data_IF_660331432678
#
_entry.id   IF_660331432678
#
_cell.length_a   1.000
_cell.length_b   1.000
_cell.length_c   1.000
_cell.angle_alpha   90.00
_cell.angle_beta   90.00
_cell.angle_gamma   90.00
#
_symmetry.space_group_name_H-M   'P 1'
#
loop_
_entity.id
_entity.type
_entity.pdbx_description
1 polymer ?
#
# COMPACT_ATOMS: atom_id res chain seq x y z
N UNK A 1 -21.29 -21.82 24.83
CA UNK A 1 -20.45 -21.12 24.01
C UNK A 1 -19.01 -22.34 23.72
N UNK A 2 -18.83 -22.56 22.34
CA UNK A 2 -18.11 -24.11 22.13
C UNK A 2 -17.00 -23.65 21.78
N UNK A 3 -16.01 -23.09 23.12
CA UNK A 3 -14.75 -23.19 23.01
C UNK A 3 -14.29 -22.59 22.03
N UNK A 4 -14.61 -22.03 20.70
CA UNK A 4 -13.96 -21.06 18.95
C UNK A 4 -13.30 -19.88 19.87
N UNK A 5 -12.36 -19.15 19.43
CA UNK A 5 -11.93 -17.82 19.37
C UNK A 5 -11.85 -17.91 18.03
N UNK A 6 -11.87 -16.26 18.01
CA UNK A 6 -12.25 -15.77 16.59
C UNK A 6 -11.06 -14.46 16.60
N UNK A 7 -10.45 -14.65 15.20
CA UNK A 7 -9.57 -12.98 15.34
C UNK A 7 -10.26 -12.52 13.70
N UNK A 8 -10.55 -11.32 14.26
CA UNK A 8 -11.17 -10.69 13.06
C UNK A 8 -10.12 -9.07 12.43
N UNK A 9 -9.52 -9.45 11.65
CA UNK A 9 -8.60 -8.35 10.68
C UNK A 9 -9.53 -7.10 10.40
N UNK A 10 -9.05 -6.09 11.10
CA UNK A 10 -9.65 -4.97 11.15
C UNK A 10 -8.32 -4.01 9.95
N UNK A 11 -8.96 -4.15 8.82
CA UNK A 11 -7.88 -3.69 7.80
C UNK A 11 -8.22 -2.15 6.97
N UNK A 12 -9.36 -2.11 7.21
CA UNK A 12 -9.82 -0.70 6.59
C UNK A 12 -11.30 -0.50 7.58
N UNK A 13 -11.40 1.00 7.46
CA UNK A 13 -11.90 1.68 8.19
C UNK A 13 -14.05 1.13 7.85
N UNK A 14 -14.54 0.50 8.58
CA UNK A 14 -16.11 0.23 8.43
C UNK A 14 -17.10 1.49 7.92
N UNK A 15 -17.28 1.51 7.13
CA UNK A 15 -17.84 2.99 6.62
C UNK A 15 -18.92 2.80 5.66
N UNK A 16 -20.18 3.51 5.88
CA UNK A 16 -20.97 2.96 4.58
C UNK A 16 -20.83 4.10 3.25
N UNK A 17 -19.43 4.27 3.07
CA UNK A 17 -18.69 4.94 1.66
C UNK A 17 -17.72 4.14 1.14
N UNK A 18 -17.24 3.49 2.21
CA UNK A 18 -16.74 2.11 1.20
C UNK A 18 -17.64 1.12 1.04
N UNK A 19 -18.69 0.76 1.32
CA UNK A 19 -19.67 -0.48 0.51
C UNK A 19 -20.36 0.20 -0.44
N UNK A 20 -20.66 1.82 -0.39
CA UNK A 20 -20.70 2.20 -1.54
C UNK A 20 -22.47 2.46 -1.61
N UNK A 21 -23.14 2.38 0.07
CA UNK A 21 -24.06 2.80 0.42
C UNK A 21 -24.30 3.46 1.22
N UNK A 22 -25.82 4.38 1.59
CA UNK A 22 -25.97 5.17 2.38
C UNK A 22 -25.41 4.83 3.86
N UNK A 23 -26.53 3.21 3.96
CA UNK A 23 -26.33 3.13 5.60
C UNK A 23 -25.73 1.53 5.47
N UNK A 24 -24.44 1.69 6.58
CA UNK A 24 -23.98 -0.10 6.68
C UNK A 24 -25.16 -0.83 6.41
N UNK A 25 -24.88 -1.97 5.79
CA UNK A 25 -25.81 -2.96 5.57
C UNK A 25 -26.04 -3.90 6.90
N UNK A 26 -26.99 -4.26 7.36
CA UNK A 26 -27.33 -4.89 8.42
C UNK A 26 -26.55 -6.13 9.33
N UNK A 27 -26.49 -6.59 7.83
CA UNK A 27 -25.27 -8.04 7.85
C UNK A 27 -23.87 -7.54 8.65
N UNK A 28 -23.06 -6.46 8.44
CA UNK A 28 -22.15 -5.76 8.70
C UNK A 28 -22.40 -5.55 9.95
N UNK A 29 -23.26 -4.36 9.70
CA UNK A 29 -23.58 -3.90 11.32
C UNK A 29 -23.14 -4.84 12.28
N UNK A 30 -24.62 -5.94 12.24
CA UNK A 30 -24.81 -6.94 13.44
C UNK A 30 -23.45 -7.95 13.83
N UNK A 31 -22.44 -8.21 12.99
CA UNK A 31 -21.07 -8.52 13.07
C UNK A 31 -20.15 -7.91 13.40
N UNK A 32 -20.18 -6.35 12.85
CA UNK A 32 -19.36 -5.60 13.88
C UNK A 32 -19.36 -5.54 15.26
N UNK A 33 -20.48 -5.71 15.29
CA UNK A 33 -21.49 -5.58 17.06
C UNK A 33 -20.82 -6.63 17.70
N UNK A 34 -21.17 -7.89 17.17
CA UNK A 34 -21.32 -8.93 17.99
C UNK A 34 -19.26 -9.20 17.98
N UNK A 35 -18.48 -8.08 17.27
CA UNK A 35 -16.88 -7.97 17.33
C UNK A 35 -16.86 -7.10 18.38
N UNK A 36 -17.49 -6.04 18.76
CA UNK A 36 -17.00 -5.48 19.97
C UNK A 36 -17.22 -5.62 21.19
N UNK A 37 -18.78 -6.49 21.35
CA UNK A 37 -19.41 -7.14 22.28
C UNK A 37 -18.97 -8.13 23.09
N UNK A 38 -18.13 -9.39 22.02
CA UNK A 38 -17.53 -10.41 22.75
C UNK A 38 -16.24 -10.56 22.90
N UNK A 39 -15.31 -9.89 23.94
CA UNK A 39 -13.63 -9.30 24.00
C UNK A 39 -13.08 -10.83 23.99
N UNK A 40 -13.43 -11.56 24.91
CA UNK A 40 -12.86 -12.79 25.35
C UNK A 40 -12.98 -13.86 24.40
N UNK A 41 -13.41 -13.92 23.67
CA UNK A 41 -13.23 -14.80 22.42
C UNK A 41 -13.09 -14.17 20.94
N UNK A 42 -12.91 -12.60 20.56
CA UNK A 42 -12.54 -12.45 19.99
C UNK A 42 -11.22 -11.70 19.82
N UNK A 43 -10.18 -11.69 19.12
CA UNK A 43 -9.01 -11.26 18.77
C UNK A 43 -9.59 -10.33 17.47
N UNK A 44 -9.33 -9.26 17.96
CA UNK A 44 -8.94 -8.20 17.14
C UNK A 44 -7.80 -7.65 15.98
N UNK A 45 -7.37 -7.93 15.28
CA UNK A 45 -6.00 -7.21 14.78
C UNK A 45 -6.00 -6.06 13.64
N UNK A 46 -5.46 -5.10 14.06
CA UNK A 46 -5.48 -3.92 13.50
C UNK A 46 -4.43 -3.14 12.72
N UNK A 47 -4.34 -2.89 11.32
CA UNK A 47 -3.51 -2.32 10.68
C UNK A 47 -2.87 -0.89 10.71
N UNK A 48 -3.72 -0.59 11.40
CA UNK A 48 -3.13 1.25 10.92
C UNK A 48 -3.50 1.67 12.68
N UNK A 49 -2.81 2.70 13.34
CA UNK A 49 -3.07 3.49 14.24
C UNK A 49 -4.35 3.80 14.45
N UNK A 50 -4.94 4.45 13.58
CA UNK A 50 -5.97 5.47 13.37
C UNK A 50 -7.63 4.08 13.78
N UNK A 51 -7.19 2.96 12.97
CA UNK A 51 -7.97 1.67 13.30
C UNK A 51 -7.99 1.33 14.95
N UNK A 52 -6.74 1.56 15.58
CA UNK A 52 -6.26 1.07 16.61
C UNK A 52 -6.76 1.62 17.61
N UNK A 53 -6.92 3.46 17.73
CA UNK A 53 -7.94 4.22 18.15
C UNK A 53 -9.37 3.81 18.15
N UNK A 54 -9.76 3.75 17.25
CA UNK A 54 -11.02 3.22 16.86
C UNK A 54 -11.49 1.87 17.58
N UNK A 55 -10.84 1.23 17.81
CA UNK A 55 -11.29 -0.07 18.04
C UNK A 55 -10.65 0.21 19.73
N UNK A 56 -9.72 0.95 20.43
CA UNK A 56 -9.76 1.23 21.81
C UNK A 56 -10.84 2.13 22.25
N UNK A 57 -11.56 2.74 21.78
CA UNK A 57 -12.72 3.61 22.21
C UNK A 57 -13.80 3.00 22.25
N UNK A 58 -14.38 2.10 21.37
CA UNK A 58 -15.39 1.35 20.84
C UNK A 58 -15.17 -0.08 22.50
N UNK A 59 -14.16 -0.71 22.33
CA UNK A 59 -14.29 -1.89 23.16
C UNK A 59 -13.08 -1.97 23.93
N UNK A 60 -12.23 -1.54 23.87
CA UNK A 60 -10.92 -1.03 24.91
C UNK A 60 -9.83 -1.82 24.44
N UNK A 61 -8.92 -2.43 25.28
CA UNK A 61 -7.55 -2.77 24.11
C UNK A 61 -7.60 -4.41 24.56
N UNK A 62 -8.23 -4.97 25.35
CA UNK A 62 -8.78 -6.45 25.33
C UNK A 62 -8.63 -7.30 23.90
N UNK A 63 -7.93 -8.45 23.99
CA UNK A 63 -7.27 -8.71 22.87
C UNK A 63 -7.81 -7.76 22.01
N UNK A 64 -6.53 -7.04 21.53
CA UNK A 64 -6.49 -6.33 20.38
C UNK A 64 -4.90 -6.05 20.17
N UNK A 65 -4.65 -6.50 19.15
CA UNK A 65 -3.34 -7.17 18.21
C UNK A 65 -3.21 -6.15 17.10
N UNK A 66 -1.96 -4.83 17.47
CA UNK A 66 -1.44 -4.08 16.13
C UNK A 66 -0.56 -4.93 15.32
N UNK A 67 -0.85 -5.14 13.94
CA UNK A 67 -0.11 -5.24 13.12
C UNK A 67 -0.13 -5.34 11.91
N UNK A 68 0.04 -4.16 11.25
CA UNK A 68 0.70 -3.66 10.13
C UNK A 68 0.74 -4.26 8.52
N UNK A 69 0.12 -3.99 7.78
CA UNK A 69 0.26 -4.98 6.61
C UNK A 69 1.34 -5.77 6.56
N UNK A 70 1.15 -6.84 5.10
CA UNK A 70 3.12 -7.09 5.30
C UNK A 70 3.37 -7.72 3.46
N UNK A 71 4.30 -8.64 3.48
CA UNK A 71 4.62 -9.02 1.95
C UNK A 71 4.62 -10.17 2.29
N UNK A 72 4.79 -11.35 0.73
CA UNK A 72 5.53 -12.44 0.89
C UNK A 72 7.02 -11.89 0.23
N UNK A 73 7.65 -11.70 1.22
CA UNK A 73 9.40 -11.01 0.47
C UNK A 73 9.61 -12.50 -0.62
N UNK A 74 9.45 -13.76 -0.09
CA UNK A 74 10.27 -14.67 -1.18
C UNK A 74 9.77 -14.15 -2.54
N UNK A 75 8.29 -14.39 -2.74
CA UNK A 75 7.36 -14.15 -3.68
C UNK A 75 8.22 -13.16 -4.65
N UNK A 76 8.46 -12.02 -3.88
CA UNK A 76 9.26 -10.62 -5.00
C UNK A 76 10.36 -11.14 -4.65
N UNK A 77 11.45 -12.04 -4.23
CA UNK A 77 12.62 -11.89 -4.11
C UNK A 77 12.63 -12.92 -5.61
N UNK A 78 11.71 -13.73 -6.09
CA UNK A 78 12.00 -15.09 -7.38
C UNK A 78 11.73 -13.78 -8.60
N UNK A 79 12.56 -14.12 -9.33
CA UNK A 79 13.34 -13.19 -10.88
C UNK A 79 13.29 -14.20 -11.90
N UNK A 80 12.19 -14.45 -13.09
CA UNK A 80 12.64 -14.79 -14.16
C UNK A 80 13.36 -13.96 -14.84
N UNK A 81 14.37 -14.52 -15.23
CA UNK A 81 15.62 -13.72 -16.09
C UNK A 81 15.21 -13.72 -17.35
N UNK A 82 14.82 -14.26 -17.98
CA UNK A 82 13.88 -14.58 -19.51
C UNK A 82 12.82 -14.11 -19.44
N UNK A 83 12.04 -13.22 -18.60
CA UNK A 83 10.79 -12.43 -18.79
C UNK A 83 10.98 -11.51 -19.93
N UNK A 84 9.73 -11.67 -20.89
CA UNK A 84 10.03 -10.43 -22.30
C UNK A 84 8.84 -9.69 -21.95
N UNK A 85 9.28 -8.52 -21.88
CA UNK A 85 8.14 -7.58 -21.82
C UNK A 85 7.56 -7.41 -23.12
N UNK A 86 5.87 -6.92 -23.57
CA UNK A 86 5.91 -6.19 -24.68
C UNK A 86 6.55 -4.16 -25.18
N UNK A 87 6.30 -4.63 -26.19
CA UNK A 87 7.19 -3.10 -27.22
C UNK A 87 6.42 -1.89 -26.09
N UNK A 88 5.51 -1.82 -25.87
CA UNK A 88 4.68 -0.83 -25.22
C UNK A 88 5.29 -1.02 -23.88
N UNK A 89 5.80 -1.44 -23.01
CA UNK A 89 6.63 -1.40 -21.86
C UNK A 89 7.88 -1.02 -22.50
N UNK A 90 8.60 -1.88 -22.87
CA UNK A 90 10.12 -1.12 -23.03
C UNK A 90 10.46 0.06 -24.00
N UNK A 91 9.45 0.49 -24.64
CA UNK A 91 9.56 1.96 -24.87
C UNK A 91 9.38 2.37 -23.77
N UNK A 92 8.67 2.75 -22.86
CA UNK A 92 8.83 3.40 -21.56
C UNK A 92 9.92 3.84 -20.78
N UNK A 93 10.88 2.68 -21.06
CA UNK A 93 12.71 2.64 -20.60
C UNK A 93 13.34 3.51 -21.03
N UNK A 94 13.01 4.37 -21.59
CA UNK A 94 13.88 5.45 -22.90
C UNK A 94 14.41 6.89 -21.73
N UNK A 95 13.57 6.76 -20.89
CA UNK A 95 13.96 7.99 -19.59
C UNK A 95 13.81 7.12 -18.21
N UNK A 96 14.36 7.83 -17.07
CA UNK A 96 13.76 7.52 -15.72
C UNK A 96 12.32 7.36 -15.00
N UNK A 97 12.08 6.02 -14.96
CA UNK A 97 10.70 5.39 -14.76
C UNK A 97 10.18 5.17 -13.22
N UNK A 98 8.77 5.97 -13.46
CA UNK A 98 8.24 5.87 -12.20
C UNK A 98 6.98 4.83 -12.29
N UNK A 99 6.88 4.11 -11.41
CA UNK A 99 5.71 3.52 -11.25
C UNK A 99 4.46 3.30 -10.31
N UNK A 100 3.21 3.33 -10.69
CA UNK A 100 2.55 2.61 -9.71
C UNK A 100 1.49 1.64 -9.99
N UNK A 101 1.26 0.58 -9.62
CA UNK A 101 0.34 -0.03 -9.41
C UNK A 101 -0.65 0.02 -8.25
N UNK A 102 -2.23 -0.40 -8.80
CA UNK A 102 -3.28 -0.60 -8.30
C UNK A 102 -4.60 -0.03 -8.82
N UNK A 103 -5.43 0.38 -8.00
CA UNK A 103 -6.66 0.78 -8.54
C UNK A 103 -6.39 2.30 -8.60
N UNK A 104 -6.75 3.10 -10.13
CA UNK A 104 -6.82 4.42 -10.02
C UNK A 104 -8.57 4.45 -10.21
N UNK A 105 -8.77 5.40 -8.57
CA UNK A 105 -9.67 5.88 -8.43
C UNK A 105 -9.63 7.54 -7.84
N UNK A 106 -10.38 7.86 -7.52
CA UNK A 106 -10.73 9.55 -7.00
C UNK A 106 -9.55 9.50 -6.04
N UNK A 107 -9.22 8.78 -5.13
CA UNK A 107 -8.26 8.82 -4.08
C UNK A 107 -6.75 8.81 -5.15
N UNK A 108 -6.73 8.95 -6.02
CA UNK A 108 -5.05 9.06 -6.66
C UNK A 108 -5.20 10.92 -6.92
N UNK A 109 -3.79 10.79 -6.52
CA UNK A 109 -3.36 12.43 -6.77
C UNK A 109 -3.06 12.69 -8.62
N UNK A 110 -4.07 12.88 -8.97
CA UNK A 110 -3.94 13.04 -10.52
C UNK A 110 -3.33 14.37 -10.55
N UNK A 111 -3.54 15.76 -9.89
CA UNK A 111 -2.78 16.87 -10.24
C UNK A 111 -1.50 16.82 -10.13
N UNK A 112 -0.72 15.88 -9.18
CA UNK A 112 0.58 15.60 -8.75
C UNK A 112 0.55 14.39 -10.01
N UNK A 113 0.75 13.73 -10.30
CA UNK A 113 0.79 12.95 -12.31
C UNK A 113 0.81 14.08 -12.83
N UNK A 114 -0.04 15.04 -12.98
CA UNK A 114 0.35 15.55 -14.38
C UNK A 114 1.47 16.78 -13.97
N UNK A 115 1.47 17.18 -12.99
CA UNK A 115 2.64 17.91 -12.10
C UNK A 115 4.04 17.46 -12.21
N UNK A 116 3.94 16.11 -12.33
CA UNK A 116 5.46 15.34 -12.70
C UNK A 116 5.95 15.26 -14.12
N UNK A 117 4.40 14.89 -15.03
CA UNK A 117 4.41 15.12 -16.50
C UNK A 117 4.96 16.25 -16.95
N UNK A 118 4.78 17.55 -16.57
CA UNK A 118 5.15 18.72 -16.83
C UNK A 118 6.82 19.30 -16.41
N UNK A 119 7.20 17.90 -15.87
CA UNK A 119 8.76 18.76 -15.63
C UNK A 119 9.39 17.53 -17.09
N UNK A 120 8.69 16.43 -17.77
CA UNK A 120 9.53 16.52 -18.34
C UNK A 120 10.86 15.51 -18.47
N UNK A 121 10.87 15.29 -16.88
CA UNK A 121 12.10 14.32 -16.37
C UNK A 121 11.74 12.61 -16.36
N UNK A 122 10.72 12.64 -16.03
CA UNK A 122 10.29 10.88 -16.42
C UNK A 122 9.10 10.63 -17.15
N UNK A 123 9.13 9.39 -17.11
CA UNK A 123 7.66 8.45 -18.11
C UNK A 123 7.48 7.99 -16.36
N UNK A 124 6.30 8.12 -16.42
CA UNK A 124 5.04 7.72 -15.51
C UNK A 124 4.31 5.97 -16.10
N UNK A 125 4.72 5.72 -15.54
CA UNK A 125 3.50 3.69 -16.07
C UNK A 125 2.73 3.38 -14.32
N UNK A 126 1.31 3.36 -15.28
CA UNK A 126 0.28 3.24 -14.35
C UNK A 126 -0.08 1.58 -14.79
N UNK A 127 -0.31 0.90 -13.67
CA UNK A 127 -1.21 -0.69 -14.07
C UNK A 127 -2.27 -0.53 -13.08
N UNK A 128 -3.21 -1.04 -13.81
CA UNK A 128 -4.41 -1.57 -12.69
C UNK A 128 -5.57 -1.47 -13.47
N UNK A 129 -6.48 -1.30 -12.46
CA UNK A 129 -7.82 -1.16 -13.10
C UNK A 129 -8.46 0.43 -13.01
N UNK A 130 -8.95 1.16 -13.55
CA UNK A 130 -10.04 1.51 -13.44
C UNK A 130 -11.21 2.06 -12.78
N UNK A 131 -11.12 2.50 -11.47
CA UNK A 131 -11.78 2.25 -10.71
C UNK A 131 -13.41 2.56 -10.97
N UNK A 132 -13.13 3.86 -11.13
CA UNK A 132 -13.99 4.97 -11.46
C UNK A 132 -13.45 5.91 -12.51
N UNK A 133 -14.82 6.64 -13.02
CA UNK A 133 -14.20 7.80 -14.28
C UNK A 133 -13.09 8.89 -14.21
N UNK A 134 -12.68 9.18 -12.54
CA UNK A 134 -11.71 10.30 -12.26
C UNK A 134 -10.67 9.70 -13.09
N UNK A 135 -10.21 8.41 -13.93
CA UNK A 135 -8.82 8.58 -14.47
C UNK A 135 -9.17 9.23 -15.76
N UNK A 136 -10.55 8.53 -16.36
CA UNK A 136 -10.24 9.19 -18.17
C UNK A 136 -11.27 10.55 -17.80
N UNK A 137 -11.53 11.22 -16.70
CA UNK A 137 -12.08 12.82 -16.37
C UNK A 137 -10.50 13.57 -16.41
N UNK A 138 -9.62 12.79 -15.94
CA UNK A 138 -8.03 13.99 -15.00
C UNK A 138 -6.76 13.24 -15.98
N UNK A 139 -6.34 11.95 -16.88
CA UNK A 139 -5.97 12.09 -17.86
C UNK A 139 -6.50 11.66 -19.56
N UNK A 140 -6.14 12.38 -20.15
CA UNK A 140 -6.41 12.22 -22.00
C UNK A 140 -5.15 11.68 -22.70
N UNK A 141 -4.26 13.06 -22.70
CA UNK A 141 -2.86 12.60 -23.87
C UNK A 141 -2.22 13.16 -23.21
N UNK A 142 -1.93 13.09 -22.24
CA UNK A 142 -0.49 12.82 -21.20
C UNK A 142 0.89 12.69 -22.09
N UNK A 143 1.41 13.42 -22.71
CA UNK A 143 3.05 12.81 -23.37
C UNK A 143 3.72 11.31 -22.78
N UNK A 144 4.18 11.88 -21.28
CA UNK A 144 5.08 11.02 -20.48
C UNK A 144 4.11 9.75 -19.72
N UNK A 145 3.11 10.16 -19.60
CA UNK A 145 1.99 9.06 -18.67
C UNK A 145 1.57 8.17 -19.66
N UNK A 146 1.74 6.33 -18.91
CA UNK A 146 1.47 5.11 -20.07
C UNK A 146 0.72 4.59 -19.11
N UNK A 147 -0.53 4.16 -19.10
CA UNK A 147 -1.58 3.24 -18.84
C UNK A 147 -1.65 2.01 -19.63
N UNK A 148 -1.10 1.11 -19.01
CA UNK A 148 -0.73 -0.48 -19.30
C UNK A 148 -1.68 -1.52 -18.69
N UNK A 149 -2.89 -0.94 -18.07
CA UNK A 149 -3.71 -1.80 -17.82
C UNK A 149 -3.44 -2.75 -16.66
N UNK A 150 -4.17 -3.27 -16.27
CA UNK A 150 -3.98 -4.41 -15.44
C UNK A 150 -3.30 -5.72 -15.84
N UNK A 151 -2.29 -5.91 -14.93
CA UNK A 151 -1.64 -7.14 -14.91
C UNK A 151 -1.60 -8.11 -14.17
N UNK A 152 -1.25 -9.88 -13.91
CA UNK A 152 -1.25 -10.37 -13.44
C UNK A 152 -0.79 -10.28 -12.39
N UNK A 153 -0.63 -10.43 -10.97
CA UNK A 153 0.15 -10.20 -9.63
C UNK A 153 1.37 -11.07 -9.73
N UNK A 154 0.75 -12.10 -10.61
CA UNK A 154 2.42 -12.95 -10.75
C UNK A 154 3.87 -12.46 -11.40
N UNK A 155 3.37 -11.56 -12.54
CA UNK A 155 4.09 -11.12 -13.46
C UNK A 155 4.54 -9.43 -13.44
N UNK A 156 3.90 -8.73 -12.49
CA UNK A 156 3.64 -7.36 -12.41
C UNK A 156 5.03 -7.00 -11.14
N UNK A 157 4.95 -7.64 -10.56
CA UNK A 157 7.02 -7.64 -10.16
C UNK A 157 7.65 -7.53 -11.13
N UNK A 158 7.83 -8.31 -12.23
CA UNK A 158 9.14 -7.53 -13.18
C UNK A 158 9.05 -6.29 -13.68
N UNK A 159 7.53 -5.93 -14.50
CA UNK A 159 7.67 -4.59 -14.75
C UNK A 159 7.58 -3.48 -13.57
N UNK A 160 7.35 -3.58 -12.39
CA UNK A 160 7.43 -2.38 -10.86
C UNK A 160 9.24 -2.65 -10.83
N UNK A 161 10.04 -4.18 -10.52
CA UNK A 161 11.60 -4.12 -10.50
C UNK A 161 12.14 -3.18 -11.82
N UNK A 162 11.78 -3.63 -12.73
CA UNK A 162 12.21 -2.70 -13.88
C UNK A 162 11.87 -0.77 -13.83
N UNK A 163 11.37 -0.31 -13.23
CA UNK A 163 11.46 0.81 -13.22
C UNK A 163 12.15 1.09 -12.09
N UNK A 164 12.57 2.81 -12.19
CA UNK A 164 13.69 3.06 -11.04
C UNK A 164 12.93 3.35 -9.86
N UNK A 165 11.76 3.88 -9.88
CA UNK A 165 10.79 4.57 -8.55
C UNK A 165 9.74 3.80 -8.42
N UNK A 166 9.32 3.39 -7.49
CA UNK A 166 7.69 3.26 -7.30
C UNK A 166 7.22 3.90 -6.20
N UNK A 167 6.19 4.29 -6.78
CA UNK A 167 4.92 5.50 -5.85
C UNK A 167 3.79 5.27 -5.56
N UNK A 168 3.38 6.15 -4.38
CA UNK A 168 1.65 5.79 -4.09
C UNK A 168 1.18 7.38 -3.80
N UNK A 169 0.97 7.66 -5.04
CA UNK A 169 0.66 9.57 -4.93
C UNK A 169 -0.42 9.69 -5.00
N UNK A 170 -1.58 9.37 -3.21
CA UNK A 170 -2.70 9.85 -2.76
C UNK A 170 -2.80 10.73 -2.13
N UNK A 171 -4.30 11.02 -2.31
CA UNK A 171 -5.07 12.47 -1.70
C UNK A 171 -5.03 12.11 -0.61
N UNK A 172 -4.18 12.95 0.36
CA UNK A 172 -4.52 13.22 2.18
C UNK A 172 -5.81 12.84 1.90
N UNK A 173 -6.68 12.27 2.55
CA UNK A 173 -8.08 12.32 3.34
C UNK A 173 -8.41 11.75 4.67
N UNK A 174 -9.67 11.43 5.08
CA UNK A 174 -10.32 10.43 6.32
C UNK A 174 -9.92 9.09 5.59
N UNK A 175 -9.83 8.44 4.61
CA UNK A 175 -9.89 6.80 4.17
C UNK A 175 -8.49 6.93 4.17
N UNK A 176 -7.70 7.69 3.41
CA UNK A 176 -6.29 7.22 2.86
C UNK A 176 -5.15 7.64 4.50
N UNK A 177 -6.00 8.49 5.23
CA UNK A 177 -5.25 8.44 6.44
C UNK A 177 -5.30 7.52 7.13
N UNK A 178 -6.56 6.70 7.19
CA UNK A 178 -6.51 5.54 8.18
C UNK A 178 -6.03 3.79 7.28
N UNK A 179 -5.08 4.66 6.11
CA UNK A 179 -5.31 2.47 4.82
C UNK A 179 -3.69 2.71 5.49
N UNK A 180 -2.84 1.80 6.12
CA UNK A 180 -1.53 0.60 5.85
C UNK A 180 -1.75 0.40 4.22
N UNK A 181 -0.54 1.04 3.44
CA UNK A 181 -0.46 0.68 1.99
C UNK A 181 0.00 -0.64 1.77
N UNK A 182 -0.38 -1.81 1.38
CA UNK A 182 0.63 -3.08 1.19
C UNK A 182 0.99 -2.92 0.25
N UNK A 183 1.28 -1.81 -0.71
CA UNK A 183 1.81 -1.71 -1.55
C UNK A 183 3.62 -1.47 -1.21
N UNK A 184 3.61 -0.73 -0.44
CA UNK A 184 5.27 0.22 0.41
C UNK A 184 5.59 -1.49 0.74
N UNK A 185 5.04 -2.49 1.35
CA UNK A 185 5.74 -3.56 1.71
C UNK A 185 6.51 -4.25 0.64
N UNK A 186 5.48 -4.35 -0.28
CA UNK A 186 6.42 -4.95 -2.06
C UNK A 186 6.75 -4.29 -2.04
N UNK A 187 7.36 -2.79 -2.73
CA UNK A 187 8.09 -1.78 -3.02
C UNK A 187 8.87 -1.75 -2.18
N UNK A 188 9.48 -2.23 -1.09
CA UNK A 188 10.37 -2.47 -0.14
C UNK A 188 11.11 -3.97 -0.80
N UNK A 189 10.11 -4.92 -0.67
CA UNK A 189 10.46 -6.64 -1.47
C UNK A 189 11.34 -5.85 -2.77
N UNK A 190 11.18 -5.36 -3.58
CA UNK A 190 11.16 -4.91 -5.48
C UNK A 190 12.94 -4.41 -4.72
N UNK A 191 12.85 -3.89 -3.75
CA UNK A 191 14.10 -3.16 -3.34
C UNK A 191 14.28 -1.73 -4.53
N UNK A 192 13.35 -1.15 -4.47
CA UNK A 192 13.10 0.06 -5.24
C UNK A 192 12.93 1.26 -4.40
N UNK A 193 13.11 2.05 -4.84
CA UNK A 193 13.09 3.53 -4.30
C UNK A 193 11.57 4.03 -4.17
N UNK A 194 11.21 4.36 -3.22
CA UNK A 194 10.07 4.58 -2.77
C UNK A 194 9.51 6.26 -2.35
N UNK A 195 8.47 6.63 -3.27
CA UNK A 195 8.45 8.17 -2.76
C UNK A 195 6.72 7.76 -2.45
N UNK A 196 5.90 8.79 -1.58
CA UNK A 196 4.43 8.64 -1.58
C UNK A 196 4.28 10.21 -0.75
N UNK A 197 2.78 10.77 -1.19
CA UNK A 197 2.44 11.47 -0.42
C UNK A 197 2.41 11.35 0.71
N UNK A 198 1.70 12.50 1.83
CA UNK A 198 2.10 12.37 3.01
C UNK A 198 1.21 12.12 4.16
N UNK A 199 1.29 10.53 4.12
CA UNK A 199 0.64 9.13 4.57
C UNK A 199 1.05 9.26 5.59
N UNK A 200 0.23 8.96 6.77
CA UNK A 200 0.48 9.00 8.20
C UNK A 200 1.50 7.43 8.35
N UNK A 201 0.93 6.09 7.76
CA UNK A 201 1.13 5.05 8.22
C UNK A 201 2.63 4.63 7.41
N UNK A 202 3.03 5.40 6.05
CA UNK A 202 4.21 5.79 5.09
C UNK A 202 5.45 5.85 5.90
N UNK A 203 4.85 6.97 7.05
CA UNK A 203 6.15 7.69 7.61
C UNK A 203 7.01 6.92 9.25
N UNK A 204 6.58 6.14 9.06
CA UNK A 204 6.49 4.83 10.42
C UNK A 204 7.86 4.27 9.94
N UNK A 205 8.16 4.25 8.09
CA UNK A 205 9.54 3.73 7.54
C UNK A 205 10.42 4.62 7.31
N UNK A 206 11.96 4.55 7.67
CA UNK A 206 12.68 5.03 6.68
C UNK A 206 12.79 4.77 5.93
N UNK A 207 12.87 3.84 4.76
CA UNK A 207 13.29 3.58 3.51
C UNK A 207 12.05 4.54 2.61
N UNK A 208 10.85 4.94 3.04
CA UNK A 208 10.04 5.81 2.18
C UNK A 208 10.10 7.19 2.28
N UNK A 209 10.55 8.05 1.23
CA UNK A 209 10.20 9.02 1.17
C UNK A 209 8.48 10.00 1.32
N UNK A 210 8.82 10.80 1.94
CA UNK A 210 7.71 11.51 2.21
C UNK A 210 7.55 12.74 1.76
N UNK A 211 6.83 12.64 0.33
CA UNK A 211 6.70 14.58 -0.20
C UNK A 211 5.20 14.95 0.49
N UNK A 212 5.54 16.05 1.51
CA UNK A 212 4.81 17.19 2.43
C UNK A 212 3.58 17.66 1.51
N UNK A 213 4.31 17.86 -0.05
CA UNK A 213 3.21 18.66 -0.92
C UNK A 213 3.82 18.45 -2.28
N UNK A 214 3.71 18.23 -3.37
CA UNK A 214 3.28 18.48 -4.52
C UNK A 214 5.21 18.53 -4.68
N UNK A 215 5.52 19.78 -4.44
CA UNK A 215 7.16 20.48 -4.77
C UNK A 215 8.21 19.56 -3.92
N UNK A 216 7.60 19.21 -3.16
CA UNK A 216 7.97 18.19 -2.14
C UNK A 216 8.77 17.12 -2.44
N UNK A 217 7.01 16.56 -3.38
CA UNK A 217 6.95 15.00 -3.94
C UNK A 217 8.43 14.86 -5.23
N UNK A 218 8.45 15.72 -5.72
CA UNK A 218 9.08 15.88 -7.22
C UNK A 218 10.65 16.54 -6.84
N UNK A 219 10.67 17.03 -5.55
CA UNK A 219 12.07 16.66 -4.98
C UNK A 219 12.45 15.37 -4.32
N UNK A 220 11.86 14.52 -3.77
CA UNK A 220 11.88 13.45 -3.35
C UNK A 220 11.96 12.16 -4.28
N UNK A 221 11.25 12.65 -5.63
CA UNK A 221 11.34 11.89 -7.13
C UNK A 221 12.91 11.79 -7.11
N UNK A 222 13.89 13.18 -7.51
CA UNK A 222 15.17 13.15 -7.62
C UNK A 222 15.95 12.99 -6.57
N UNK A 223 15.53 12.82 -5.50
CA UNK A 223 16.76 11.99 -4.09
C UNK A 223 16.02 10.40 -4.34
N UNK A 224 15.01 10.12 -4.58
CA UNK A 224 14.83 8.83 -5.03
C UNK A 224 15.51 8.04 -5.95
N UNK A 225 15.77 8.91 -7.53
CA UNK A 225 16.14 8.44 -8.55
C UNK A 225 17.96 8.36 -8.24
N UNK A 226 18.55 9.31 -7.31
CA UNK A 226 19.48 9.15 -6.93
C UNK A 226 20.21 8.05 -6.00
N UNK A 227 18.95 7.49 -5.27
CA UNK A 227 19.05 6.32 -4.09
C UNK A 227 18.95 4.84 -4.86
N UNK A 228 18.58 5.23 -6.38
CA UNK A 228 18.50 3.78 -6.59
C UNK A 228 19.52 2.63 -6.84
N UNK A 229 20.95 3.29 -6.44
CA UNK A 229 21.65 1.87 -6.53
C UNK A 229 22.73 2.64 -4.98
N UNK A 230 22.01 3.32 -4.42
CA UNK A 230 23.12 3.58 -3.12
C UNK A 230 22.52 2.18 -1.92
N UNK A 231 23.77 1.02 -1.99
CA UNK A 231 23.72 0.43 -1.40
C UNK A 231 23.12 0.05 0.48
N UNK A 232 23.62 1.12 1.02
CA UNK A 232 23.06 1.21 1.96
C UNK A 232 21.07 1.32 2.51
N UNK A 233 20.84 2.29 1.47
CA UNK A 233 19.66 2.89 1.25
C UNK A 233 18.77 1.13 0.50
N UNK A 234 19.51 0.24 -0.32
CA UNK A 234 19.15 -0.52 -0.87
C UNK A 234 18.79 -1.86 0.55
N UNK A 235 20.01 -1.65 1.16
CA UNK A 235 19.70 -2.79 2.63
C UNK A 235 18.86 -2.28 3.39
N UNK A 236 18.84 -0.92 4.05
CA UNK A 236 17.18 -0.53 4.53
C UNK A 236 15.77 -1.04 3.90
N UNK A 237 15.94 -0.78 2.71
CA UNK A 237 14.46 -1.42 2.07
C UNK A 237 14.40 -2.86 2.35
N UNK A 238 15.15 -3.33 2.27
CA UNK A 238 15.39 -5.07 2.31
C UNK A 238 15.26 -5.25 3.95
N UNK A 239 15.68 -4.74 4.95
CA UNK A 239 15.34 -5.05 6.50
C UNK A 239 14.47 -4.88 6.84
N UNK A 240 13.24 -3.66 5.88
CA UNK A 240 12.08 -3.32 6.37
C UNK A 240 10.96 -4.83 5.90
N UNK A 241 11.29 -4.58 4.74
CA UNK A 241 10.90 -5.52 3.73
C UNK A 241 10.79 -6.67 4.63
N UNK A 242 11.89 -7.40 5.01
CA UNK A 242 12.16 -8.88 5.88
C UNK A 242 11.46 -8.81 7.11
N UNK A 243 11.30 -7.32 7.94
CA UNK A 243 11.20 -7.47 9.01
C UNK A 243 9.14 -7.34 9.17
N UNK A 244 8.78 -7.08 7.82
CA UNK A 244 7.22 -7.02 7.21
C UNK A 244 6.63 -8.11 6.41
N UNK A 245 7.88 -9.47 6.42
CA UNK A 245 7.27 -10.45 6.04
C UNK A 245 6.17 -11.28 6.38
N UNK A 246 5.24 -11.64 5.93
CA UNK A 246 3.63 -11.91 6.29
C UNK A 246 3.83 -13.53 7.40
N UNK A 247 5.15 -14.36 7.38
CA UNK A 247 5.40 -15.63 8.40
C UNK A 247 5.84 -14.27 9.83
N UNK A 248 6.48 -13.59 9.66
CA UNK A 248 6.57 -12.60 10.96
C UNK A 248 4.91 -12.26 11.54
N UNK A 249 4.53 -11.40 10.63
CA UNK A 249 3.37 -11.36 11.55
C UNK A 249 2.42 -12.26 11.76
N UNK A 250 2.27 -13.49 10.89
CA UNK A 250 1.37 -14.31 11.60
C UNK A 250 2.00 -14.70 12.64
N UNK A 251 3.50 -14.77 13.37
CA UNK A 251 4.18 -15.29 14.15
C UNK A 251 3.76 -14.66 15.66
N UNK A 252 3.76 -13.14 15.03
CA UNK A 252 2.98 -12.59 16.43
C UNK A 252 1.93 -12.65 16.59
N UNK A 253 0.75 -12.68 16.14
CA UNK A 253 -0.46 -13.03 15.90
C UNK A 253 -0.42 -14.09 16.81
N UNK A 254 0.37 -15.51 16.37
CA UNK A 254 -0.04 -16.69 17.52
C UNK A 254 0.33 -16.51 18.47
N UNK A 255 2.13 -15.75 18.66
CA UNK A 255 2.69 -15.66 19.94
C UNK A 255 1.74 -15.07 20.72
N UNK A 256 1.55 -13.52 20.46
CA UNK A 256 0.17 -12.97 21.26
C UNK A 256 -1.24 -13.69 22.13
N UNK A 257 -1.82 -14.70 21.21
CA UNK A 257 -2.54 -15.32 21.55
C UNK A 257 -2.88 -16.27 22.20
N UNK A 258 -1.10 -17.04 22.23
CA UNK A 258 -0.40 -17.81 23.12
C UNK A 258 -0.55 -17.28 24.59
N UNK A 259 0.07 -16.74 24.65
CA UNK A 259 0.39 -15.19 25.53
C UNK A 259 -0.92 -15.18 26.45
N UNK A 260 -1.66 -14.71 25.85
CA UNK A 260 -2.86 -14.73 26.42
C UNK A 260 -3.71 -15.65 27.45
N UNK A 261 -3.42 -16.74 27.08
CA UNK A 261 -4.18 -18.21 27.39
C UNK A 261 -3.41 -18.86 28.53
N UNK A 262 -2.46 -17.85 28.91
CA UNK A 262 -1.67 -18.27 30.41
C UNK A 262 -1.99 -17.95 31.36
#
# INVERSE_FOLDING_TARGET
ANGFKFIYEYIDHISPVLSGTKDLPKNISDKYEYILNHKKNVYVVVTADNLEKDIIEKRGKENLIFSSNGVDYNFFQTIDKDYKFESEFTKVLNKPCICYYGALASWFDYDLIKKINDTNKYNIVLFGIKYDESFDENISNEKNIYFLGPKDYKILKYYARTCDILTIPFIINDITSSTSPLKIFEYMALNKPIVTTNMYECKKYSSVLIGENHEDFIKKLETAYKLKNDKQYLELLNKEALNNDWSMKAKKIIDMIKDSEK
#
